data_IF_816686755688
#
_entry.id   IF_816686755688
#
_cell.length_a   1.000
_cell.length_b   1.000
_cell.length_c   1.000
_cell.angle_alpha   90.00
_cell.angle_beta   90.00
_cell.angle_gamma   90.00
#
_symmetry.space_group_name_H-M   'P 1'
#
loop_
_entity.id
_entity.type
_entity.pdbx_description
1 polymer ?
#
# COMPACT_ATOMS: atom_id res chain seq x y z
N UNK A 1 -6.48 10.47 15.07
CA UNK A 1 -7.23 10.82 15.59
C UNK A 1 -8.88 11.18 14.65
N UNK A 2 -9.87 10.59 14.74
CA UNK A 2 -10.89 11.05 14.02
C UNK A 2 -11.83 11.13 15.42
N UNK A 3 -12.27 12.42 15.03
CA UNK A 3 -13.49 13.00 16.38
C UNK A 3 -14.30 13.80 15.35
N UNK A 4 -15.68 14.02 16.00
CA UNK A 4 -16.54 15.32 15.93
C UNK A 4 -15.94 16.20 16.98
N UNK A 5 -16.09 17.99 16.10
CA UNK A 5 -15.73 18.71 16.78
C UNK A 5 -17.15 19.43 17.95
N UNK A 6 -16.88 20.51 18.90
CA UNK A 6 -17.74 21.00 19.36
C UNK A 6 -19.09 21.79 18.35
N UNK A 7 -18.40 22.17 16.73
CA UNK A 7 -19.54 22.79 16.34
C UNK A 7 -19.77 21.87 14.75
N UNK A 8 -19.75 20.40 15.79
CA UNK A 8 -20.42 19.39 14.96
C UNK A 8 -19.17 19.01 13.54
N UNK A 9 -18.36 19.53 13.51
CA UNK A 9 -17.47 18.84 12.27
C UNK A 9 -16.46 17.34 12.54
N UNK A 10 -16.57 16.84 11.28
CA UNK A 10 -15.86 15.91 11.53
C UNK A 10 -14.11 15.90 11.51
N UNK A 11 -13.76 15.21 12.04
CA UNK A 11 -12.22 16.12 12.12
C UNK A 11 -11.43 14.93 12.47
N UNK A 12 -10.43 14.89 11.15
CA UNK A 12 -9.40 13.64 10.69
C UNK A 12 -7.68 14.34 11.18
N UNK A 13 -7.42 13.85 12.43
CA UNK A 13 -6.03 14.62 12.41
C UNK A 13 -4.86 13.27 12.40
N UNK A 14 -3.35 13.42 11.73
CA UNK A 14 -2.48 12.06 12.21
C UNK A 14 -1.47 13.13 12.70
N UNK A 15 0.05 12.42 13.38
CA UNK A 15 0.97 12.42 13.66
C UNK A 15 1.48 13.20 12.47
N UNK A 16 1.12 11.91 11.46
CA UNK A 16 1.72 12.29 10.16
C UNK A 16 0.79 12.14 8.98
N UNK A 17 1.73 12.25 7.62
CA UNK A 17 0.80 11.66 6.70
C UNK A 17 0.20 10.25 6.31
N UNK A 18 0.92 8.89 7.20
CA UNK A 18 -0.20 7.98 7.14
C UNK A 18 -1.01 7.92 8.08
N UNK A 19 -0.67 8.53 9.36
CA UNK A 19 -1.79 8.82 10.27
C UNK A 19 -3.33 9.62 9.57
N UNK A 20 -3.26 10.45 9.23
CA UNK A 20 -3.98 11.06 8.49
C UNK A 20 -4.61 10.11 6.98
N UNK A 21 -3.90 9.66 6.31
CA UNK A 21 -4.40 8.94 5.50
C UNK A 21 -5.37 7.74 6.31
N UNK A 22 -4.91 7.16 7.27
CA UNK A 22 -5.70 6.22 8.35
C UNK A 22 -6.88 6.51 8.57
N UNK A 23 -7.02 7.82 9.44
CA UNK A 23 -7.92 8.41 9.93
C UNK A 23 -9.31 8.79 8.88
N UNK A 24 -8.78 9.13 7.31
CA UNK A 24 -9.52 8.85 5.96
C UNK A 24 -10.06 7.64 5.76
N UNK A 25 -9.34 6.70 5.96
CA UNK A 25 -9.62 5.73 5.52
C UNK A 25 -10.59 4.92 6.25
N UNK A 26 -10.89 5.22 7.65
CA UNK A 26 -11.68 4.76 8.83
C UNK A 26 -12.31 5.24 8.45
N UNK A 27 -12.84 6.70 7.96
CA UNK A 27 -14.27 6.92 7.52
C UNK A 27 -15.07 5.99 6.72
N UNK A 28 -14.13 5.45 5.79
CA UNK A 28 -14.65 4.25 5.03
C UNK A 28 -15.17 3.18 5.40
N UNK A 29 -14.05 2.69 6.60
CA UNK A 29 -14.42 1.06 7.55
C UNK A 29 -16.02 1.54 8.21
N UNK A 30 -15.90 2.98 8.49
CA UNK A 30 -17.05 3.37 9.24
C UNK A 30 -18.55 3.58 8.54
N UNK A 31 -18.56 4.05 7.21
CA UNK A 31 -19.07 3.62 6.55
C UNK A 31 -19.84 2.30 6.06
N UNK A 32 -19.10 1.14 6.49
CA UNK A 32 -18.96 -0.20 6.36
C UNK A 32 -18.20 -0.92 4.67
N UNK A 33 -16.97 0.18 4.16
CA UNK A 33 -16.64 -0.28 3.25
C UNK A 33 -15.60 -1.44 3.56
N UNK A 34 -14.75 -2.38 3.33
CA UNK A 34 -14.34 -3.76 3.61
C UNK A 34 -12.68 -3.37 3.18
N UNK A 35 -11.63 -3.15 3.94
CA UNK A 35 -10.25 -2.90 3.25
C UNK A 35 -9.96 -4.15 2.16
N UNK A 36 -11.10 -5.20 2.16
CA UNK A 36 -11.17 -6.33 0.71
C UNK A 36 -12.23 -6.09 -0.08
N UNK A 37 -12.89 -4.87 -0.31
CA UNK A 37 -14.06 -4.47 -0.91
C UNK A 37 -13.28 -4.91 -2.49
N UNK A 38 -12.30 -4.53 -3.11
CA UNK A 38 -11.61 -4.65 -4.22
C UNK A 38 -10.89 -6.40 -4.36
N UNK A 39 -10.57 -6.99 -3.47
CA UNK A 39 -9.58 -8.11 -3.57
C UNK A 39 -10.42 -9.19 -3.72
N UNK A 40 -11.22 -9.41 -2.72
CA UNK A 40 -12.51 -10.26 -2.16
C UNK A 40 -13.77 -10.14 -2.68
N UNK A 41 -13.99 -9.18 -3.72
CA UNK A 41 -15.87 -8.45 -3.97
C UNK A 41 -16.84 -8.58 -2.92
N UNK A 42 -16.52 -7.49 -2.02
CA UNK A 42 -17.03 -7.42 -0.91
C UNK A 42 -17.77 -6.32 -0.88
N UNK A 43 -18.81 -6.12 -1.83
CA UNK A 43 -19.96 -5.36 -2.03
C UNK A 43 -20.07 -4.27 -0.73
N UNK A 44 -19.75 -3.30 -0.63
CA UNK A 44 -20.53 -2.63 0.35
C UNK A 44 -21.56 -2.84 0.33
N UNK A 45 -22.84 -2.13 1.62
CA UNK A 45 -24.17 -2.52 1.48
C UNK A 45 -24.14 -0.98 1.66
N UNK A 46 -25.12 -0.09 0.58
CA UNK A 46 -25.35 1.33 0.51
C UNK A 46 -26.39 1.69 1.74
N UNK A 47 -26.16 2.93 1.91
CA UNK A 47 -26.07 3.52 2.88
C UNK A 47 -26.92 5.11 2.64
N UNK A 48 -27.91 4.89 2.89
CA UNK A 48 -28.43 6.46 2.22
C UNK A 48 -27.87 7.48 3.50
N UNK A 49 -28.10 7.37 4.89
CA UNK A 49 -27.45 8.31 6.09
C UNK A 49 -26.86 7.57 6.76
N UNK A 50 -25.46 8.78 6.67
CA UNK A 50 -24.84 8.13 8.19
C UNK A 50 -24.69 8.88 9.30
N UNK A 51 -24.54 8.67 10.49
CA UNK A 51 -25.07 9.32 11.64
C UNK A 51 -23.69 9.17 12.63
N UNK A 52 -22.60 10.22 13.11
CA UNK A 52 -21.99 10.02 14.29
C UNK A 52 -22.38 10.54 15.63
N UNK A 53 -22.59 9.99 16.91
CA UNK A 53 -22.32 10.92 17.87
C UNK A 53 -22.14 12.36 17.67
N UNK A 54 -22.29 13.41 18.07
CA UNK A 54 -21.88 14.90 18.72
C UNK A 54 -20.21 14.87 19.60
N UNK A 55 -20.38 13.34 20.43
CA UNK A 55 -19.07 13.17 21.21
C UNK A 55 -18.59 12.00 20.73
N UNK A 56 -18.02 11.46 19.27
CA UNK A 56 -17.43 10.76 18.64
C UNK A 56 -16.15 10.99 19.08
N UNK A 57 -15.33 10.16 19.45
CA UNK A 57 -13.99 10.31 19.85
C UNK A 57 -13.11 8.96 19.56
N UNK A 58 -12.54 8.91 18.34
CA UNK A 58 -11.35 7.63 17.83
C UNK A 58 -9.66 8.01 18.08
N UNK A 59 -9.04 7.41 19.03
CA UNK A 59 -7.53 7.84 19.14
C UNK A 59 -7.42 6.59 19.01
N UNK A 60 -6.28 6.30 17.90
CA UNK A 60 -5.42 5.07 18.00
C UNK A 60 -3.75 5.27 17.63
N UNK A 61 -3.18 4.26 17.95
CA UNK A 61 -1.40 4.41 17.64
C UNK A 61 -1.00 3.14 17.75
N UNK A 62 -0.21 2.72 16.52
CA UNK A 62 0.05 1.89 16.52
C UNK A 62 1.28 1.33 17.83
N UNK A 63 0.74 0.01 17.63
CA UNK A 63 2.00 -0.73 19.22
C UNK A 63 3.63 -1.03 18.45
N UNK A 64 3.49 -1.20 17.07
CA UNK A 64 4.77 -1.52 16.46
C UNK A 64 5.14 -0.68 15.37
N UNK A 65 6.15 -0.01 15.03
CA UNK A 65 6.69 0.54 14.18
C UNK A 65 6.27 0.17 12.43
N UNK A 66 6.82 -0.90 12.52
CA UNK A 66 6.57 -1.42 11.08
C UNK A 66 5.44 -2.47 11.21
N UNK A 67 4.45 -1.96 9.72
CA UNK A 67 3.54 -2.85 9.60
C UNK A 67 2.98 -3.21 7.91
N UNK A 68 3.33 -4.22 7.46
CA UNK A 68 3.18 -4.66 6.40
C UNK A 68 3.23 -6.11 6.15
N UNK A 69 3.38 -6.38 4.79
CA UNK A 69 3.41 -7.77 4.22
C UNK A 69 4.61 -7.76 3.19
N UNK A 70 5.06 -9.50 3.10
CA UNK A 70 5.86 -9.38 2.29
C UNK A 70 5.14 -10.37 1.10
N UNK A 71 5.16 -10.12 -0.44
CA UNK A 71 4.92 -10.68 -1.19
C UNK A 71 5.66 -12.06 -1.73
N UNK A 72 5.46 -13.05 -1.40
CA UNK A 72 5.65 -14.50 -1.78
C UNK A 72 5.03 -14.64 -2.97
N UNK A 73 5.65 -14.09 -4.39
CA UNK A 73 5.05 -14.89 -5.75
C UNK A 73 6.09 -15.16 -6.36
N UNK A 74 5.86 -16.77 -6.63
CA UNK A 74 6.53 -18.09 -6.91
C UNK A 74 6.03 -18.47 -8.58
N UNK A 75 4.94 -17.09 -9.24
CA UNK A 75 4.82 -17.74 -10.86
C UNK A 75 3.54 -18.00 -10.68
N UNK A 76 2.93 -18.34 -9.93
CA UNK A 76 1.69 -19.21 -9.95
C UNK A 76 0.18 -17.86 -9.67
N UNK A 77 0.59 -17.20 -8.92
CA UNK A 77 -0.66 -16.45 -8.11
C UNK A 77 -0.55 -14.82 -8.75
N UNK A 78 0.18 -14.10 -8.14
CA UNK A 78 -0.29 -12.50 -8.17
C UNK A 78 1.06 -11.79 -9.47
N UNK A 79 1.54 -12.49 -9.78
CA UNK A 79 2.34 -12.22 -11.02
C UNK A 79 1.51 -12.31 -12.16
N UNK A 80 1.78 -13.53 -12.88
CA UNK A 80 0.86 -14.04 -13.74
C UNK A 80 -0.38 -13.81 -13.89
N UNK A 81 -1.09 -13.53 -12.92
CA UNK A 81 -2.74 -12.84 -12.84
C UNK A 81 -2.40 -11.22 -13.17
N UNK A 82 -1.36 -10.33 -12.78
CA UNK A 82 -0.84 -9.52 -12.96
C UNK A 82 -0.82 -9.01 -14.25
N UNK A 83 0.32 -9.52 -14.85
CA UNK A 83 1.00 -9.53 -15.85
C UNK A 83 -0.22 -10.25 -17.43
N UNK A 84 -1.16 -10.93 -17.45
CA UNK A 84 -1.57 -11.68 -18.15
C UNK A 84 -2.86 -10.91 -18.46
N UNK A 85 -3.98 -11.09 -16.93
CA UNK A 85 -5.43 -10.91 -16.50
C UNK A 85 -5.48 -9.50 -16.71
N UNK A 86 -5.20 -8.94 -15.26
CA UNK A 86 -5.55 -7.38 -14.57
C UNK A 86 -4.94 -6.62 -15.65
N UNK A 87 -3.47 -6.33 -15.54
CA UNK A 87 -2.51 -5.42 -16.53
C UNK A 87 -1.80 -6.21 -17.37
N UNK A 88 -2.11 -6.41 -18.42
CA UNK A 88 -1.62 -7.08 -19.49
C UNK A 88 -0.08 -6.71 -20.13
N UNK A 89 1.19 -7.11 -19.58
CA UNK A 89 2.13 -6.38 -20.14
C UNK A 89 2.99 -7.24 -20.95
N UNK A 90 3.94 -6.88 -22.13
CA UNK A 90 5.15 -7.76 -22.61
C UNK A 90 6.24 -7.64 -22.23
N UNK A 91 6.48 -7.24 -20.62
CA UNK A 91 7.42 -7.01 -20.23
C UNK A 91 7.33 -8.70 -19.38
N UNK A 92 8.38 -9.70 -19.30
CA UNK A 92 8.39 -10.68 -18.57
C UNK A 92 8.51 -10.44 -16.68
N UNK A 93 7.41 -10.87 -16.27
CA UNK A 93 7.37 -11.17 -14.61
C UNK A 93 7.08 -9.99 -13.99
N UNK A 94 6.25 -8.71 -14.73
CA UNK A 94 6.07 -7.70 -14.23
C UNK A 94 4.71 -7.41 -13.32
N UNK A 95 5.08 -7.32 -12.36
CA UNK A 95 3.71 -7.05 -11.71
C UNK A 95 3.63 -5.24 -11.47
N UNK A 96 2.72 -5.00 -12.15
CA UNK A 96 2.28 -3.88 -12.58
C UNK A 96 1.81 -2.49 -12.10
N UNK A 97 2.04 -0.87 -12.43
CA UNK A 97 1.98 0.00 -11.35
C UNK A 97 0.76 -0.30 -10.88
N UNK A 98 -0.70 -0.68 -11.86
CA UNK A 98 -2.45 -0.61 -11.08
C UNK A 98 -2.01 -1.73 -9.81
N UNK A 99 -1.71 -2.79 -10.28
CA UNK A 99 -1.61 -3.84 -9.54
C UNK A 99 -0.93 -3.28 -8.25
N UNK A 100 0.49 -3.11 -8.32
CA UNK A 100 0.73 -2.44 -6.70
C UNK A 100 -0.13 -1.03 -6.35
N UNK A 101 -0.61 -0.40 -6.53
CA UNK A 101 -2.13 1.09 -6.22
C UNK A 101 -2.25 -0.14 -5.73
N UNK A 102 -3.46 -0.96 -6.06
CA UNK A 102 -4.34 -1.59 -5.61
C UNK A 102 -3.90 -2.21 -4.06
N UNK A 103 -2.51 -3.13 -4.56
CA UNK A 103 -1.73 -3.52 -3.02
C UNK A 103 -1.62 -2.25 -2.08
N UNK A 104 -1.13 -1.37 -2.26
CA UNK A 104 -1.09 -0.14 -1.29
C UNK A 104 -2.34 0.53 -0.59
N UNK A 105 -3.05 0.63 -1.56
CA UNK A 105 -4.66 0.68 -1.33
C UNK A 105 -5.12 0.04 -0.11
N UNK A 106 -4.87 -1.47 -0.15
CA UNK A 106 -5.30 -2.32 0.79
C UNK A 106 -4.24 -2.19 1.92
N UNK A 107 -3.39 -1.93 1.52
CA UNK A 107 -2.32 -2.07 3.11
C UNK A 107 -2.52 -0.77 3.65
N UNK A 108 -3.01 0.52 3.19
CA UNK A 108 -3.50 1.57 4.06
C UNK A 108 -4.51 1.67 4.73
N UNK A 109 -5.90 0.98 3.90
CA UNK A 109 -6.80 0.11 4.61
C UNK A 109 -6.56 -0.48 6.04
N UNK A 110 -5.99 -1.51 5.75
CA UNK A 110 -5.02 -2.14 7.12
C UNK A 110 -4.21 -1.61 8.24
N UNK A 111 -4.12 -0.29 7.81
CA UNK A 111 -3.01 0.48 8.62
C UNK A 111 -1.70 0.31 8.76
N UNK A 112 -0.99 -0.58 7.84
CA UNK A 112 0.04 -0.73 7.68
C UNK A 112 1.22 0.18 6.61
N UNK A 113 2.37 0.18 7.00
CA UNK A 113 3.39 0.99 6.40
C UNK A 113 4.10 0.73 5.73
N UNK A 114 3.94 -0.92 5.96
CA UNK A 114 5.43 -1.80 5.25
C UNK A 114 5.55 -2.34 4.14
N UNK A 115 5.77 -2.10 2.84
CA UNK A 115 5.55 -3.02 1.47
C UNK A 115 7.01 -4.02 1.41
N UNK A 116 6.58 -5.00 1.28
CA UNK A 116 8.00 -6.36 0.65
C UNK A 116 7.25 -6.67 -0.16
N UNK A 117 7.78 -5.92 -1.55
CA UNK A 117 7.48 -7.03 -3.01
C UNK A 117 8.01 -8.32 -3.23
N UNK A 118 7.63 -8.85 -4.19
CA UNK A 118 7.89 -10.25 -5.00
C UNK A 118 9.48 -10.14 -5.34
N UNK A 119 10.27 -10.96 -4.95
CA UNK A 119 11.95 -10.82 -5.05
C UNK A 119 12.20 -12.22 -5.94
N UNK A 120 11.27 -13.60 -6.63
CA UNK A 120 11.34 -14.31 -7.01
C UNK A 120 12.21 -14.12 -8.65
N UNK A 121 13.12 -15.11 -8.56
CA UNK A 121 13.56 -15.20 -10.34
C UNK A 121 12.79 -15.17 -10.87
N UNK A 122 11.29 -15.05 -11.04
CA UNK A 122 10.28 -15.14 -12.60
C UNK A 122 9.85 -13.52 -12.40
N UNK A 123 10.53 -13.04 -11.48
CA UNK A 123 9.51 -11.72 -11.23
C UNK A 123 10.69 -10.35 -11.36
N UNK A 124 9.74 -9.68 -12.12
CA UNK A 124 10.78 -8.36 -12.61
C UNK A 124 10.60 -7.22 -11.17
N UNK A 125 12.03 -7.03 -10.54
CA UNK A 125 12.31 -6.75 -9.24
C UNK A 125 11.45 -5.24 -9.16
N UNK A 126 10.51 -5.02 -8.39
CA UNK A 126 9.71 -3.90 -8.04
C UNK A 126 10.15 -2.18 -8.68
N UNK A 127 11.19 -1.68 -8.27
CA UNK A 127 12.13 -1.14 -8.64
C UNK A 127 12.83 -0.64 -10.31
N UNK A 128 12.12 -2.29 -11.17
CA UNK A 128 12.76 -1.91 -12.22
C UNK A 128 11.41 -2.02 -13.17
N UNK A 129 10.13 -1.64 -12.63
CA UNK A 129 8.88 -1.20 -13.33
C UNK A 129 9.42 0.10 -13.60
N UNK A 130 8.91 0.48 -15.08
CA UNK A 130 8.76 1.77 -15.64
C UNK A 130 8.14 2.88 -14.69
N UNK A 131 6.80 2.54 -14.42
CA UNK A 131 6.09 3.35 -14.22
C UNK A 131 5.93 3.81 -12.32
N UNK A 132 6.22 2.84 -11.79
CA UNK A 132 6.55 2.90 -10.44
C UNK A 132 7.40 4.21 -10.12
N UNK A 133 8.32 4.54 -11.16
CA UNK A 133 9.47 6.02 -10.49
C UNK A 133 8.97 6.68 -10.35
N UNK A 134 7.64 7.10 -11.27
CA UNK A 134 6.71 8.02 -11.22
C UNK A 134 5.63 8.26 -9.85
N UNK A 135 4.98 7.26 -9.82
CA UNK A 135 4.44 6.95 -8.47
C UNK A 135 5.23 7.04 -7.22
N UNK A 136 6.74 6.75 -7.02
CA UNK A 136 7.51 6.28 -6.03
C UNK A 136 7.26 7.98 -5.27
N UNK A 137 7.62 8.86 -6.26
CA UNK A 137 7.66 10.44 -5.95
C UNK A 137 6.26 10.99 -5.17
N UNK A 138 4.90 10.06 -5.86
CA UNK A 138 3.88 11.00 -4.69
C UNK A 138 3.36 9.32 -3.61
N UNK A 139 4.09 9.05 -3.48
CA UNK A 139 3.30 7.75 -2.89
C UNK A 139 4.98 7.23 -1.76
N UNK A 140 6.33 7.96 -2.22
CA UNK A 140 7.44 7.58 -0.98
C UNK A 140 7.29 8.04 0.17
N UNK A 141 6.26 9.15 0.36
CA UNK A 141 5.78 9.77 1.68
C UNK A 141 4.87 9.12 2.12
N UNK A 142 4.27 8.46 1.94
CA UNK A 142 3.72 7.30 2.60
C UNK A 142 4.08 5.32 2.57
N UNK A 143 5.45 5.37 2.13
CA UNK A 143 5.71 3.90 2.62
C UNK A 143 7.14 3.96 2.90
N UNK A 144 7.57 3.59 3.92
CA UNK A 144 8.66 3.09 4.47
C UNK A 144 9.57 1.69 3.49
N UNK A 145 9.54 1.92 2.36
CA UNK A 145 10.78 1.15 1.48
C UNK A 145 12.13 0.58 2.80
N UNK A 146 12.05 -1.19 2.76
CA UNK A 146 13.57 -0.96 3.34
C UNK A 146 14.27 -0.78 2.49
N UNK A 147 15.43 -0.48 3.43
CA UNK A 147 16.65 0.24 3.00
C UNK A 147 16.99 -0.10 1.92
N UNK A 148 18.03 0.39 0.90
CA UNK A 148 18.95 -0.03 -0.35
C UNK A 148 19.73 -1.27 0.07
N UNK A 149 20.74 -1.79 1.68
CA UNK A 149 21.19 -2.46 2.19
C UNK A 149 20.52 -3.51 2.69
N UNK A 150 19.20 -3.76 2.71
CA UNK A 150 18.27 -4.69 3.20
C UNK A 150 18.01 -5.11 1.57
N UNK A 151 17.70 -4.63 0.36
CA UNK A 151 17.50 -5.24 -0.80
C UNK A 151 19.00 -5.78 -1.19
N UNK A 152 19.68 -5.20 -1.11
CA UNK A 152 21.33 -5.50 -1.48
C UNK A 152 21.50 -7.42 -0.82
N UNK A 153 21.01 -7.55 0.46
CA UNK A 153 21.21 -8.78 0.72
C UNK A 153 20.58 -9.77 0.49
N UNK A 154 19.26 -8.99 -0.23
CA UNK A 154 17.76 -10.17 -0.88
C UNK A 154 18.13 -10.09 -2.37
N UNK A 155 19.18 -9.56 -2.97
CA UNK A 155 19.24 -10.28 -4.16
C UNK A 155 20.50 -11.20 -4.43
N UNK A 156 19.89 -12.23 -5.26
CA UNK A 156 21.16 -13.09 -6.14
C UNK A 156 22.32 -12.54 -6.06
N UNK A 157 23.17 -13.73 -5.43
CA UNK A 157 25.05 -13.25 -5.80
C UNK A 157 25.45 -12.94 -6.81
N UNK A 158 24.38 -12.80 -7.96
CA UNK A 158 24.58 -12.80 -9.39
C UNK A 158 24.52 -11.02 -10.01
N UNK A 159 24.52 -10.27 -9.30
CA UNK A 159 25.01 -9.02 -8.60
C UNK A 159 24.92 -7.94 -9.84
N UNK A 160 24.73 -8.58 -11.38
CA UNK A 160 24.79 -8.01 -12.11
C UNK A 160 23.47 -6.35 -12.57
N UNK A 161 22.93 -6.53 -11.99
CA UNK A 161 21.44 -5.51 -11.64
C UNK A 161 21.74 -3.81 -10.75
N UNK A 162 22.94 -3.93 -10.09
CA UNK A 162 22.97 -3.14 -8.91
C UNK A 162 24.10 -1.83 -9.09
N UNK A 163 24.74 -1.86 -10.39
CA UNK A 163 25.98 -1.01 -10.83
C UNK A 163 25.65 0.30 -11.68
N UNK A 164 24.34 0.41 -11.52
CA UNK A 164 24.12 1.98 -12.03
C UNK A 164 23.88 2.69 -11.50
N UNK A 165 24.31 3.84 -10.70
CA UNK A 165 23.91 4.77 -9.63
C UNK A 165 22.39 4.95 -9.39
N UNK A 166 22.37 5.10 -8.10
CA UNK A 166 21.50 6.52 -7.65
C UNK A 166 22.28 6.31 -6.02
N UNK A 167 23.32 7.59 -6.26
CA UNK A 167 23.40 8.07 -5.17
C UNK A 167 22.52 8.97 -4.82
N UNK A 168 21.66 8.81 -3.68
CA UNK A 168 20.33 9.69 -3.54
C UNK A 168 21.21 11.02 -2.42
N UNK A 169 21.75 12.19 -3.06
CA UNK A 169 21.97 13.06 -2.08
C UNK A 169 20.81 13.66 -1.67
#
# INVERSE_FOLDING_TARGET
MLAVSEDGKLVVAGSDSHGTAYGILEISRLLGVSPWEWWADVTPEKKETFRLSGKFRELQSPSVEYRGIFINDEDWGLMPWSNKTYEPSDVKGEIGPRTNERIFELLLRLRANTYWPAMHECTLPFFLTKAIGKQRKSMASLWELPTANQWRAMLPENGKYVEKEHTIT
#
